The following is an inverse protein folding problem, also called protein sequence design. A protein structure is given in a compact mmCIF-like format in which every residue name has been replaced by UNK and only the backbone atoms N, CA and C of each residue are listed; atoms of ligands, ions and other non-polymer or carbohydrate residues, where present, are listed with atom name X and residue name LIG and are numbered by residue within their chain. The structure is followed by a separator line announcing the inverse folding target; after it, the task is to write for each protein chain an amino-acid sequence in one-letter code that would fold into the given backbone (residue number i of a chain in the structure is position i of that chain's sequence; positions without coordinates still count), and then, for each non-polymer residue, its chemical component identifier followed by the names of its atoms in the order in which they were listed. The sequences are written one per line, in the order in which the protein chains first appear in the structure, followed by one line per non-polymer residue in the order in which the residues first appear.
data_IF_634276780182
#
_entry.id   IF_634276780182
#
_cell.length_a   1.000
_cell.length_b   1.000
_cell.length_c   1.000
_cell.angle_alpha   90.00
_cell.angle_beta   90.00
_cell.angle_gamma   90.00
#
_symmetry.space_group_name_H-M   'P 1'
#
loop_
_entity.id
_entity.type
_entity.pdbx_description
1 polymer ?
#
# COMPACT_ATOMS: atom_id res chain seq x y z
N UNK A 1 4.54 -5.22 -8.61
CA UNK A 1 4.77 -3.53 -8.85
C UNK A 1 5.15 -3.37 -7.46
N UNK A 2 5.95 -2.53 -6.99
CA UNK A 2 5.88 -1.59 -5.65
C UNK A 2 5.69 -0.34 -5.88
N UNK A 3 4.90 -0.38 -4.76
CA UNK A 3 4.28 1.28 -4.51
C UNK A 3 4.54 1.36 -3.51
N UNK A 4 5.27 3.13 -2.95
CA UNK A 4 5.18 3.55 -1.74
C UNK A 4 4.41 4.89 -1.52
N UNK A 5 4.04 4.91 -0.24
CA UNK A 5 3.35 6.25 -0.27
C UNK A 5 3.68 6.91 1.12
N UNK A 6 3.68 7.90 1.20
CA UNK A 6 3.99 9.17 2.25
C UNK A 6 2.89 9.68 2.91
N UNK A 7 2.60 9.40 4.10
CA UNK A 7 1.59 9.78 4.92
C UNK A 7 2.00 10.96 5.73
N UNK A 8 1.33 12.13 6.25
CA UNK A 8 1.57 12.91 6.92
C UNK A 8 0.81 12.49 8.31
N UNK A 9 0.83 13.42 9.33
CA UNK A 9 -0.24 12.88 10.70
C UNK A 9 -1.53 12.90 10.71
N UNK A 10 -2.11 13.42 9.67
CA UNK A 10 -3.52 13.80 9.44
C UNK A 10 -4.09 12.66 8.56
N UNK A 11 -3.32 11.14 8.24
CA UNK A 11 -3.54 10.10 7.28
C UNK A 11 -3.82 11.12 5.72
N UNK A 12 -3.16 11.90 5.32
CA UNK A 12 -2.67 12.22 4.17
C UNK A 12 -2.12 11.81 3.43
N UNK A 13 -2.25 11.29 1.85
CA UNK A 13 -0.86 10.61 1.36
C UNK A 13 -0.33 12.62 0.53
N UNK A 14 1.05 12.74 1.00
CA UNK A 14 1.47 13.70 0.57
C UNK A 14 2.62 13.38 -0.32
N UNK A 15 2.96 12.18 -0.50
CA UNK A 15 3.73 11.61 -2.21
C UNK A 15 3.43 10.26 -2.49
N UNK A 16 3.12 9.74 -3.82
CA UNK A 16 3.25 8.28 -4.21
C UNK A 16 4.37 7.93 -5.27
N UNK A 17 4.87 7.15 -4.87
CA UNK A 17 6.08 6.60 -5.79
C UNK A 17 6.26 5.33 -6.29
N UNK A 18 6.01 4.59 -7.04
CA UNK A 18 6.14 3.21 -7.65
C UNK A 18 7.40 2.75 -8.65
N UNK A 19 7.17 2.04 -8.00
CA UNK A 19 8.75 0.63 -9.30
C UNK A 19 7.83 -0.44 -9.60
N UNK A 20 8.00 -0.15 -11.12
CA UNK A 20 6.74 -1.52 -11.52
C UNK A 20 8.06 -1.78 -12.85
N UNK A 21 7.67 -3.14 -13.50
CA UNK A 21 8.05 -3.65 -14.85
C UNK A 21 6.68 -4.56 -15.13
N UNK A 22 6.97 -4.22 -16.73
CA UNK A 22 5.68 -4.75 -17.37
C UNK A 22 5.53 -3.66 -18.75
N UNK A 23 3.96 -4.31 -19.45
CA UNK A 23 4.09 -3.23 -20.31
C UNK A 23 3.77 -1.69 -20.25
N UNK A 24 3.93 -1.40 -21.03
CA UNK A 24 3.04 0.63 -21.38
C UNK A 24 1.75 0.63 -20.60
N UNK A 25 0.92 -0.21 -20.47
CA UNK A 25 -0.46 -0.09 -19.78
C UNK A 25 -0.39 -0.51 -18.56
N UNK A 26 0.77 -1.26 -17.79
CA UNK A 26 0.66 -1.44 -16.79
C UNK A 26 1.71 0.26 -15.85
N UNK A 27 2.79 0.61 -16.90
CA UNK A 27 3.18 1.76 -16.21
C UNK A 27 2.02 2.70 -16.00
N UNK A 28 1.27 3.08 -17.00
CA UNK A 28 0.45 4.20 -17.54
C UNK A 28 -0.65 4.08 -16.21
N UNK A 29 -1.12 2.69 -15.87
CA UNK A 29 -1.72 2.71 -14.93
C UNK A 29 -1.65 2.64 -13.38
N UNK A 30 -0.39 2.47 -13.79
CA UNK A 30 0.41 2.92 -11.89
C UNK A 30 1.00 4.21 -11.95
N UNK A 31 1.43 4.78 -12.92
CA UNK A 31 1.58 6.93 -12.99
C UNK A 31 0.25 7.17 -12.59
N UNK A 32 -1.20 6.88 -13.30
CA UNK A 32 -2.14 7.94 -12.89
C UNK A 32 -2.70 7.69 -11.81
N UNK A 33 -2.62 6.30 -10.70
CA UNK A 33 -2.81 5.88 -9.43
C UNK A 33 -2.16 6.26 -8.61
N UNK A 34 -0.84 6.78 -8.98
CA UNK A 34 0.12 7.78 -8.08
C UNK A 34 -0.71 9.43 -8.06
N UNK A 35 -0.86 9.61 -9.11
CA UNK A 35 -1.49 11.23 -9.14
C UNK A 35 -3.03 11.06 -8.62
N UNK A 36 -3.45 9.98 -8.50
CA UNK A 36 -4.82 10.18 -8.01
C UNK A 36 -5.00 10.04 -7.11
N UNK A 37 -4.19 9.61 -6.10
CA UNK A 37 -4.16 9.05 -4.73
C UNK A 37 -3.20 10.39 -3.68
N UNK A 38 -2.00 11.20 -4.38
CA UNK A 38 -2.09 12.65 -3.79
C UNK A 38 -2.95 13.22 -3.29
N UNK A 39 -2.84 13.55 -2.02
CA UNK A 39 -3.69 14.29 -1.60
C UNK A 39 -4.84 13.94 -0.94
N UNK A 40 -5.19 12.55 -1.14
CA UNK A 40 -6.20 11.79 -1.12
C UNK A 40 -6.24 11.23 0.59
N UNK A 41 -7.07 11.24 1.68
CA UNK A 41 -7.17 10.26 2.65
C UNK A 41 -6.58 8.71 2.48
N UNK A 42 -6.29 7.95 3.15
CA UNK A 42 -6.31 6.64 3.40
C UNK A 42 -7.22 5.83 3.48
N UNK A 43 -8.35 6.53 3.80
CA UNK A 43 -9.95 5.71 3.61
C UNK A 43 -10.21 6.18 2.45
N UNK A 44 -10.22 7.06 1.42
CA UNK A 44 -10.64 7.39 0.01
C UNK A 44 -9.74 6.32 -1.07
N UNK A 45 -8.56 6.78 -0.65
CA UNK A 45 -7.79 5.76 -1.37
C UNK A 45 -7.59 4.69 -1.78
N UNK A 46 -8.29 4.02 -0.14
CA UNK A 46 -8.47 2.60 -0.17
C UNK A 46 -9.66 2.49 -1.00
N UNK A 47 -10.59 2.85 -1.16
CA UNK A 47 -12.27 2.95 -1.98
C UNK A 47 -11.91 2.93 -3.45
N UNK A 48 -10.71 3.39 -3.68
CA UNK A 48 -10.34 3.44 -5.38
C UNK A 48 -10.99 2.06 -6.12
N UNK A 49 -11.33 1.37 -7.17
CA UNK A 49 -11.60 0.35 -7.78
C UNK A 49 -10.42 0.58 -9.18
N UNK A 50 -10.25 -0.14 -9.40
CA UNK A 50 -9.65 -1.00 -11.12
C UNK A 50 -10.65 0.15 -12.27
N UNK A 51 -11.95 -0.21 -11.98
CA UNK A 51 -12.80 0.42 -12.86
C UNK A 51 -12.70 1.86 -13.12
N UNK A 52 -12.44 2.67 -12.36
CA UNK A 52 -12.01 4.16 -12.46
C UNK A 52 -10.87 4.43 -13.19
N UNK A 53 -9.43 3.67 -13.17
CA UNK A 53 -8.43 3.12 -13.37
C UNK A 53 -8.63 2.93 -14.99
N UNK A 54 -9.49 2.03 -15.27
CA UNK A 54 -9.67 1.17 -16.55
C UNK A 54 -10.32 2.41 -17.64
N UNK A 55 -11.52 2.79 -16.73
CA UNK A 55 -11.98 3.86 -17.45
C UNK A 55 -11.33 5.45 -18.14
N UNK A 56 -10.60 6.04 -17.11
CA UNK A 56 -9.89 7.10 -17.48
C UNK A 56 -8.59 6.87 -18.44
N UNK A 57 -8.05 5.46 -18.46
CA UNK A 57 -6.92 4.94 -19.43
C UNK A 57 -7.93 4.08 -20.69
N UNK A 58 -8.70 4.34 -21.02
CA UNK A 58 -9.52 3.72 -21.71
C UNK A 58 -9.17 2.28 -22.40
N UNK A 59 -9.14 1.51 -20.74
CA UNK A 59 -8.41 0.21 -21.95
C UNK A 59 -9.49 -1.28 -21.96
N UNK A 60 -8.90 -1.66 -23.02
CA UNK A 60 -9.74 -2.79 -23.48
C UNK A 60 -9.82 -3.87 -22.53
N UNK A 61 -10.72 -4.60 -22.79
CA UNK A 61 -10.82 -5.63 -21.80
C UNK A 61 -10.17 -6.77 -20.91
N UNK A 62 -8.56 -7.02 -22.10
CA UNK A 62 -7.81 -7.96 -22.41
C UNK A 62 -6.48 -7.34 -21.06
N UNK A 63 -6.74 -6.18 -20.93
CA UNK A 63 -5.91 -5.26 -20.09
C UNK A 63 -6.05 -4.40 -18.83
N UNK A 64 -7.18 -5.22 -18.76
CA UNK A 64 -7.93 -4.66 -17.67
C UNK A 64 -6.93 -4.94 -16.13
N UNK A 65 -6.22 -6.39 -16.23
CA UNK A 65 -5.08 -6.55 -15.10
C UNK A 65 -4.35 -5.73 -14.79
N UNK A 66 -3.95 -4.67 -15.79
CA UNK A 66 -3.04 -3.40 -15.09
C UNK A 66 -3.58 -2.43 -14.79
N UNK A 67 -4.78 -2.39 -14.50
CA UNK A 67 -5.62 -1.80 -13.13
C UNK A 67 -5.90 -2.34 -12.13
N UNK A 68 -6.28 -3.23 -12.48
CA UNK A 68 -6.09 -4.46 -10.95
C UNK A 68 -4.68 -4.17 -10.10
N UNK A 69 -3.71 -4.59 -10.73
CA UNK A 69 -2.38 -4.07 -10.13
C UNK A 69 -2.48 -3.03 -9.48
N UNK A 70 -2.88 -2.19 -10.07
CA UNK A 70 -2.72 -0.69 -9.77
C UNK A 70 -3.81 -0.46 -7.97
N UNK A 71 -4.77 -1.44 -8.41
CA UNK A 71 -6.04 -1.25 -6.91
C UNK A 71 -4.81 -1.97 -5.73
N UNK A 72 -4.55 -3.27 -6.43
CA UNK A 72 -3.70 -4.00 -4.88
C UNK A 72 -2.83 -3.60 -4.81
N UNK A 73 -1.86 -2.94 -5.32
CA UNK A 73 -0.77 -1.83 -4.89
C UNK A 73 -1.54 -1.01 -3.95
N UNK A 74 -2.13 -0.41 -3.83
CA UNK A 74 -2.29 1.12 -3.00
C UNK A 74 -3.26 0.00 -1.67
N UNK A 75 -4.11 -1.07 -1.96
CA UNK A 75 -4.68 -1.34 -1.14
C UNK A 75 -3.35 -2.18 -0.08
N UNK A 76 -2.40 -2.77 -1.07
CA UNK A 76 -1.15 -3.28 0.26
C UNK A 76 -0.07 -2.22 0.93
N UNK A 77 0.10 -0.73 0.15
CA UNK A 77 0.64 -0.20 0.71
C UNK A 77 -0.09 0.31 1.80
N UNK A 78 -1.75 0.71 1.52
CA UNK A 78 -2.11 1.41 2.82
C UNK A 78 -2.13 0.15 4.29
N UNK A 79 -2.17 -1.21 3.62
CA UNK A 79 -2.28 -1.64 4.85
C UNK A 79 -0.58 -2.46 5.38
N UNK A 80 0.18 -2.16 4.58
CA UNK A 80 1.68 -1.75 5.15
C UNK A 80 2.01 -0.47 6.25
N UNK A 81 1.16 0.33 5.84
CA UNK A 81 1.36 1.47 6.87
C UNK A 81 0.68 1.18 7.72
N UNK A 82 -0.50 0.99 8.10
CA UNK A 82 -1.16 0.67 9.36
C UNK A 82 -0.91 -0.71 10.12
N UNK A 83 0.02 -1.08 9.24
CA UNK A 83 0.92 -2.33 10.14
C UNK A 83 2.05 -1.66 11.20
N UNK A 84 3.00 -0.92 10.15
CA UNK A 84 3.85 -0.41 10.57
C UNK A 84 3.95 1.28 11.68
N UNK A 85 2.31 1.48 11.85
CA UNK A 85 1.73 2.19 12.78
C UNK A 85 1.67 2.09 13.88
N UNK A 86 0.86 0.58 13.99
CA UNK A 86 0.50 -0.19 15.07
C UNK A 86 1.78 -0.85 16.01
N UNK A 87 3.26 -0.97 14.85
CA UNK A 87 4.17 -1.73 15.48
C UNK A 87 5.10 -0.34 16.14
N UNK A 88 5.07 0.62 15.89
CA UNK A 88 5.14 2.11 16.50
C UNK A 88 5.29 2.22 17.39
N UNK A 89 3.53 1.95 17.57
CA UNK A 89 2.71 2.40 19.14
C UNK A 89 3.04 1.32 20.18
N UNK A 90 3.97 0.50 20.11
CA UNK A 90 3.92 -0.54 21.01
C UNK A 90 5.81 -0.11 21.35
N UNK A 91 6.25 0.76 21.99
CA UNK A 91 7.60 0.61 22.86
C UNK A 91 6.95 -0.71 23.67
N UNK A 92 9.04 -0.67 23.97
CA UNK A 92 9.22 -2.12 24.61
C UNK A 92 9.64 -1.95 26.11
N UNK A 93 8.51 -1.67 26.55
CA UNK A 93 8.36 -1.89 28.22
C UNK A 93 7.47 -2.57 29.36
N UNK A 94 7.82 -3.69 29.56
CA UNK A 94 7.78 -4.83 30.83
C UNK A 94 8.32 -6.03 30.59
N UNK A 95 9.64 -6.15 30.72
CA UNK A 95 9.93 -7.05 32.02
C UNK A 95 10.66 -8.94 31.39
N UNK A 96 11.69 -8.43 31.25
CA UNK A 96 12.78 -9.87 31.94
C UNK A 96 12.51 -10.28 33.90
N UNK A 97 11.82 -11.36 33.70
CA UNK A 97 11.97 -12.06 35.34
C UNK A 97 12.23 -13.87 34.45
N UNK A 98 13.35 -14.73 34.48
CA UNK A 98 13.51 -15.45 34.82
C UNK A 98 12.28 -17.20 35.28
N UNK A 99 12.53 -18.03 34.57
CA UNK A 99 12.90 -19.31 35.35
C UNK A 99 13.92 -20.40 34.68
N UNK A 100 15.43 -20.38 35.08
CA UNK A 100 15.81 -21.70 34.62
C UNK A 100 15.21 -23.06 35.88
N UNK A 101 15.19 -23.90 35.25
CA UNK A 101 15.08 -25.12 35.37
C UNK A 101 14.20 -26.47 34.95
N UNK A 102 14.84 -27.55 34.18
CA UNK A 102 15.90 -28.78 34.55
C UNK A 102 16.20 -29.24 33.90
N UNK A 103 17.58 -30.13 33.24
CA UNK A 103 18.07 -31.05 32.58
C UNK A 103 17.48 -32.29 33.28
N UNK A 104 17.72 -33.54 32.33
CA UNK A 104 17.90 -35.00 32.65
C UNK A 104 16.19 -35.38 32.59
N UNK A 105 16.38 -36.54 31.46
CA UNK A 105 16.21 -37.92 31.50
C UNK A 105 16.75 -38.50 30.00
#
# INVERSE_FOLDING_TARGET
MKLQIRVDENGIIKEAKFKTFGCGSAIASSSYMTELVTGMSLEDAGKIKNTEIAKELCLPPVKLHCSMLAEDAIRSAIKDYRTKKSRLNVSPTSEVSSNAAAATM
#
